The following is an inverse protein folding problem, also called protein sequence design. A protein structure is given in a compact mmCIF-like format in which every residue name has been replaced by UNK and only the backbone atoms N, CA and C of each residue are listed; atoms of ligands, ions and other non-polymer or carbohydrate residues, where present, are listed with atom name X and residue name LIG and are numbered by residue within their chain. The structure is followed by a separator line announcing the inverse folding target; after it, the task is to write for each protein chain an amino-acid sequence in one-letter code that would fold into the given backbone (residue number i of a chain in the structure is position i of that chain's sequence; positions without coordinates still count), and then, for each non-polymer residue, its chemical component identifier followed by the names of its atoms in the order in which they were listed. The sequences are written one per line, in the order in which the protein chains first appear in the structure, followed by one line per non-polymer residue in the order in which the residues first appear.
data_IF_101386682226
#
_entry.id   IF_101386682226
#
_cell.length_a   1.000
_cell.length_b   1.000
_cell.length_c   1.000
_cell.angle_alpha   90.00
_cell.angle_beta   90.00
_cell.angle_gamma   90.00
#
_symmetry.space_group_name_H-M   'P 1'
#
loop_
_entity.id
_entity.type
_entity.pdbx_description
1 polymer ?
#
# COMPACT_ATOMS: atom_id res chain seq x y z
N UNK A 1 -37.29 -2.33 19.55
CA UNK A 1 -36.27 -3.32 18.96
C UNK A 1 -34.93 -2.99 18.27
N UNK A 2 -34.38 -1.85 18.12
CA UNK A 2 -33.33 -2.11 19.21
C UNK A 2 -32.13 -2.59 18.06
N UNK A 3 -31.00 -1.97 18.08
CA UNK A 3 -30.14 -1.79 18.30
C UNK A 3 -29.37 -1.98 19.71
N UNK A 4 -29.68 -2.91 19.81
CA UNK A 4 -28.73 -4.26 20.73
C UNK A 4 -27.91 -4.97 20.15
N UNK A 5 -26.36 -4.91 19.48
CA UNK A 5 -25.86 -5.96 19.07
C UNK A 5 -24.05 -6.04 18.86
N UNK A 6 -23.97 -4.23 19.45
CA UNK A 6 -22.30 -4.08 19.17
C UNK A 6 -22.02 -3.63 20.70
N UNK A 7 -22.43 -4.24 22.12
CA UNK A 7 -21.77 -4.35 22.69
C UNK A 7 -20.89 -5.01 23.30
N UNK A 8 -19.60 -5.27 22.73
CA UNK A 8 -18.67 -6.08 22.99
C UNK A 8 -17.07 -5.70 22.54
N UNK A 9 -17.17 -4.68 21.84
CA UNK A 9 -15.90 -3.38 21.70
C UNK A 9 -15.39 -2.81 23.19
N UNK A 10 -14.38 -3.22 24.08
CA UNK A 10 -14.32 -1.95 25.42
C UNK A 10 -14.12 -0.80 24.99
N UNK A 11 -14.73 -0.01 25.48
CA UNK A 11 -14.38 1.65 25.11
C UNK A 11 -13.46 2.28 25.89
N UNK A 12 -12.48 2.04 24.98
CA UNK A 12 -11.08 2.60 25.70
C UNK A 12 -11.64 4.10 25.21
N UNK A 13 -11.25 5.14 26.12
CA UNK A 13 -11.09 6.26 26.41
C UNK A 13 -10.94 7.14 24.98
N UNK A 14 -12.54 7.38 24.15
CA UNK A 14 -12.14 8.40 23.14
C UNK A 14 -12.56 9.86 23.33
N UNK A 15 -11.80 10.14 24.58
CA UNK A 15 -11.85 11.52 24.57
C UNK A 15 -11.95 12.94 23.41
N UNK A 16 -13.10 13.03 22.84
CA UNK A 16 -13.69 13.80 22.08
C UNK A 16 -12.41 14.58 21.18
N UNK A 17 -12.04 14.32 19.99
CA UNK A 17 -11.94 15.29 19.06
C UNK A 17 -12.62 14.76 18.12
N UNK A 18 -14.38 14.93 17.67
CA UNK A 18 -15.24 14.88 16.37
C UNK A 18 -14.28 15.74 14.95
N UNK A 19 -13.59 14.56 14.15
CA UNK A 19 -13.63 14.81 13.21
C UNK A 19 -11.87 14.04 12.48
N UNK A 20 -11.74 13.14 11.77
CA UNK A 20 -10.59 12.92 11.06
C UNK A 20 -9.82 13.58 10.42
N UNK A 21 -10.62 14.80 10.16
CA UNK A 21 -9.73 16.02 9.18
C UNK A 21 -8.88 16.89 10.14
N UNK A 22 -8.93 16.99 11.40
CA UNK A 22 -8.62 17.84 12.51
C UNK A 22 -6.84 17.91 13.06
N UNK A 23 -6.41 16.60 12.82
CA UNK A 23 -5.40 16.14 13.05
C UNK A 23 -4.50 16.25 11.44
N UNK A 24 -4.95 15.98 10.37
CA UNK A 24 -4.14 15.99 8.84
C UNK A 24 -3.88 17.23 8.86
N UNK A 25 -5.27 18.46 9.26
CA UNK A 25 -5.08 19.83 9.10
C UNK A 25 -3.70 20.62 10.17
N UNK A 26 -3.41 20.14 10.95
CA UNK A 26 -2.52 20.43 11.68
C UNK A 26 -1.14 19.74 10.90
N UNK A 27 -0.99 19.02 10.47
CA UNK A 27 0.41 18.66 10.15
C UNK A 27 0.38 19.53 8.81
N UNK A 28 -0.58 19.51 7.70
CA UNK A 28 -0.50 20.37 7.03
C UNK A 28 -0.04 21.64 7.44
N UNK A 29 -0.27 22.44 8.11
CA UNK A 29 -0.13 23.56 8.43
C UNK A 29 1.10 23.85 9.83
N UNK A 30 1.67 22.79 9.96
CA UNK A 30 3.23 22.31 11.03
C UNK A 30 3.75 22.48 9.37
N UNK A 31 3.78 21.66 8.23
CA UNK A 31 4.45 21.48 7.29
C UNK A 31 4.59 22.92 6.79
N UNK A 32 3.54 23.39 6.21
CA UNK A 32 3.49 24.96 5.40
C UNK A 32 4.19 25.88 6.76
N UNK A 33 4.17 25.68 7.87
CA UNK A 33 4.96 26.46 8.72
C UNK A 33 6.41 26.40 8.33
N UNK A 34 6.85 25.25 8.10
CA UNK A 34 8.55 24.57 7.86
C UNK A 34 8.87 25.07 6.50
N UNK A 35 8.13 25.56 5.81
CA UNK A 35 8.17 26.07 4.64
C UNK A 35 8.22 25.26 3.38
N UNK A 36 7.66 24.06 3.71
CA UNK A 36 7.20 22.97 2.51
C UNK A 36 5.91 23.73 1.75
N UNK A 37 6.30 23.66 0.34
CA UNK A 37 5.33 24.08 -0.64
C UNK A 37 4.11 23.10 -0.82
N UNK A 38 2.71 24.04 -1.34
CA UNK A 38 1.66 22.96 -1.31
C UNK A 38 1.50 22.00 -2.02
N UNK A 39 2.72 22.23 -3.36
CA UNK A 39 2.72 20.97 -4.23
C UNK A 39 3.83 19.46 -3.24
N UNK A 40 4.63 20.37 -2.46
CA UNK A 40 5.55 18.91 -1.47
C UNK A 40 4.07 18.15 -0.76
N UNK A 41 3.37 19.05 -0.16
CA UNK A 41 2.20 18.44 1.05
C UNK A 41 1.14 17.65 -0.35
N UNK A 42 1.25 18.00 -0.84
CA UNK A 42 0.27 17.20 -1.86
C UNK A 42 1.01 15.97 -2.69
N UNK A 43 1.94 16.08 -2.67
CA UNK A 43 3.26 14.84 -3.29
C UNK A 43 3.44 14.20 -1.54
N UNK A 44 3.13 14.18 -0.89
CA UNK A 44 3.68 13.52 0.33
C UNK A 44 2.03 12.54 0.55
N UNK A 45 0.76 13.65 0.35
CA UNK A 45 -0.70 13.14 0.37
C UNK A 45 -0.87 12.31 -0.28
N UNK A 46 -0.07 12.48 -1.73
CA UNK A 46 -0.20 11.08 -3.02
C UNK A 46 0.18 9.93 -2.03
N UNK A 47 1.94 10.12 -2.17
CA UNK A 47 2.85 9.05 -1.56
C UNK A 47 2.06 8.13 -0.49
N UNK A 48 1.19 8.77 0.85
CA UNK A 48 0.33 8.05 1.44
C UNK A 48 -0.60 7.52 1.14
N UNK A 49 -0.96 8.05 -0.06
CA UNK A 49 -2.68 7.63 -0.57
C UNK A 49 -2.39 6.28 -1.40
N UNK A 50 -0.62 6.13 -2.00
CA UNK A 50 -0.46 4.92 -2.78
C UNK A 50 -0.08 3.91 -1.64
N UNK A 51 0.64 4.26 -0.38
CA UNK A 51 0.93 3.19 0.59
C UNK A 51 -0.52 2.82 0.85
N UNK A 52 -1.42 3.42 1.33
CA UNK A 52 -2.77 2.62 1.99
C UNK A 52 -3.05 1.66 0.38
N UNK A 53 -3.15 2.36 -0.38
CA UNK A 53 -3.82 1.75 -1.68
C UNK A 53 -3.20 0.26 -2.01
N UNK A 54 -1.69 0.22 -1.75
CA UNK A 54 -0.42 -0.91 -1.97
C UNK A 54 -1.55 -1.90 -1.24
N UNK A 55 -1.82 -1.65 0.30
CA UNK A 55 -2.04 -2.20 1.55
C UNK A 55 -3.63 -3.12 1.03
N UNK A 56 -4.10 -2.72 0.41
CA UNK A 56 -5.78 -3.28 0.23
C UNK A 56 -5.40 -3.63 -0.95
N UNK A 57 -4.18 -3.56 -1.45
CA UNK A 57 -4.40 -4.89 -2.82
C UNK A 57 -4.65 -6.58 -2.61
N UNK A 58 -6.01 -6.89 -2.93
CA UNK A 58 -5.83 -8.35 -2.63
C UNK A 58 -5.18 -9.38 -3.94
N UNK A 59 -5.39 -10.59 -3.29
CA UNK A 59 -4.15 -11.33 -4.31
C UNK A 59 -4.82 -12.90 -4.26
N UNK A 60 -5.52 -13.64 -5.01
CA UNK A 60 -5.33 -14.79 -4.99
C UNK A 60 -4.81 -15.78 -5.34
N UNK A 61 -4.68 -17.34 -5.17
CA UNK A 61 -3.72 -18.13 -5.57
C UNK A 61 -4.74 -19.07 -6.68
N UNK A 62 -3.85 -18.97 -7.66
CA UNK A 62 -4.50 -20.05 -8.98
C UNK A 62 -3.26 -20.74 -8.98
N UNK A 63 -3.34 -22.09 -9.45
CA UNK A 63 -2.73 -23.32 -10.05
C UNK A 63 -2.73 -22.71 -11.43
N UNK A 64 -1.21 -22.74 -11.86
CA UNK A 64 -1.03 -22.73 -13.24
C UNK A 64 -0.64 -23.90 -14.05
N UNK A 65 -0.71 -24.19 -15.01
CA UNK A 65 -0.44 -24.96 -15.98
C UNK A 65 0.50 -25.88 -15.85
N UNK A 66 1.55 -25.91 -15.51
CA UNK A 66 3.06 -26.57 -14.39
C UNK A 66 2.34 -26.99 -13.25
N UNK A 67 0.87 -26.67 -12.35
CA UNK A 67 0.81 -26.82 -11.07
C UNK A 67 1.67 -26.25 -10.05
N UNK A 68 2.44 -25.10 -10.60
CA UNK A 68 2.86 -24.48 -9.26
C UNK A 68 1.94 -23.51 -9.07
N UNK A 69 2.06 -22.94 -7.63
CA UNK A 69 1.11 -21.58 -7.01
C UNK A 69 1.30 -20.50 -7.91
N UNK A 70 0.52 -19.49 -8.50
CA UNK A 70 1.01 -18.51 -8.92
C UNK A 70 -0.31 -17.28 -7.95
N UNK A 71 0.31 -16.47 -7.56
CA UNK A 71 -0.66 -15.10 -7.40
C UNK A 71 -0.87 -14.50 -8.10
N UNK A 72 -2.31 -14.22 -8.48
CA UNK A 72 -2.79 -12.84 -9.62
C UNK A 72 -3.57 -12.12 -8.05
N UNK A 73 -3.11 -10.73 -9.29
CA UNK A 73 -3.50 -9.50 -8.23
C UNK A 73 -5.72 -9.66 -8.26
N UNK A 74 -5.89 -9.79 -7.64
CA UNK A 74 -7.75 -9.11 -7.99
C UNK A 74 -7.91 -8.50 -7.62
N UNK A 75 -7.88 -7.91 -9.27
CA UNK A 75 -8.38 -6.26 -9.23
C UNK A 75 -9.89 -6.27 -9.73
N UNK A 76 -10.89 -6.47 -8.46
CA UNK A 76 -12.08 -6.99 -8.77
C UNK A 76 -12.72 -5.02 -8.47
N UNK A 77 -11.81 -4.43 -8.11
CA UNK A 77 -12.32 -3.07 -7.93
C UNK A 77 -11.26 -1.56 -8.79
N UNK A 78 -10.23 -2.08 -9.41
CA UNK A 78 -9.23 -1.13 -10.01
C UNK A 78 -8.09 -0.83 -9.08
N UNK A 79 -8.02 -1.40 -8.50
CA UNK A 79 -7.25 -0.42 -6.98
C UNK A 79 -6.01 -1.04 -7.42
N UNK A 80 -4.85 -1.70 -8.06
CA UNK A 80 -3.87 -2.13 -8.94
C UNK A 80 -4.12 -0.23 -10.06
N UNK A 81 -5.10 -0.42 -10.34
CA UNK A 81 -5.17 0.87 -11.46
C UNK A 81 -4.71 2.17 -10.88
N UNK A 82 -5.42 1.91 -9.21
CA UNK A 82 -5.80 3.45 -9.23
C UNK A 82 -3.65 3.55 -8.30
N UNK A 83 -3.09 2.56 -7.68
CA UNK A 83 -1.81 2.35 -6.89
C UNK A 83 -0.80 2.99 -8.12
N UNK A 84 -0.94 2.17 -9.61
CA UNK A 84 -0.27 2.31 -10.50
C UNK A 84 -0.06 3.48 -11.05
N UNK A 85 -0.96 4.53 -11.02
CA UNK A 85 -1.44 6.20 -11.47
C UNK A 85 -0.75 7.06 -10.15
N UNK A 86 -0.81 6.63 -8.68
CA UNK A 86 -0.56 7.33 -7.75
C UNK A 86 1.08 7.30 -7.90
N UNK A 87 1.47 5.95 -7.78
CA UNK A 87 3.00 5.77 -8.24
C UNK A 87 3.64 6.11 -9.73
N UNK A 88 2.90 6.51 -10.46
CA UNK A 88 3.42 6.88 -12.10
C UNK A 88 3.65 5.37 -12.73
N UNK A 89 3.32 4.69 -12.39
CA UNK A 89 4.24 3.40 -13.09
C UNK A 89 2.98 2.71 -13.86
N UNK A 90 3.62 1.46 -14.70
CA UNK A 90 2.12 0.61 -15.04
C UNK A 90 1.70 -0.10 -14.59
N UNK A 91 0.31 -0.50 -14.07
CA UNK A 91 -0.28 -1.39 -13.24
C UNK A 91 0.14 -3.02 -13.83
N UNK A 92 0.23 -3.29 -15.16
CA UNK A 92 0.68 -4.60 -15.14
C UNK A 92 2.29 -5.02 -15.12
N UNK A 93 3.52 -3.72 -15.28
CA UNK A 93 4.12 -4.16 -14.70
C UNK A 93 4.31 -4.22 -13.07
N UNK A 94 3.78 -3.36 -12.25
CA UNK A 94 3.28 -3.70 -10.85
C UNK A 94 2.87 -4.87 -10.12
N UNK A 95 2.15 -5.44 -11.14
CA UNK A 95 1.17 -6.59 -10.44
C UNK A 95 2.05 -7.93 -11.08
N UNK A 96 2.91 -8.07 -12.32
CA UNK A 96 3.74 -8.89 -12.42
C UNK A 96 5.12 -8.51 -11.50
N UNK A 97 5.38 -7.87 -10.85
CA UNK A 97 6.22 -7.53 -9.77
C UNK A 97 6.28 -8.27 -8.31
N UNK A 98 4.74 -7.92 -7.94
CA UNK A 98 4.18 -7.98 -6.86
C UNK A 98 3.78 -9.84 -6.66
N UNK A 99 3.58 -10.41 -8.03
CA UNK A 99 3.09 -11.54 -8.42
C UNK A 99 4.58 -12.69 -8.56
N UNK A 100 5.42 -12.01 -8.91
CA UNK A 100 7.11 -12.52 -9.45
C UNK A 100 7.76 -12.32 -8.77
N UNK A 101 8.30 -12.95 -7.40
CA UNK A 101 9.96 -12.83 -7.41
C UNK A 101 11.33 -12.63 -8.31
N UNK A 102 12.03 -11.61 -9.09
CA UNK A 102 12.83 -11.79 -9.23
C UNK A 102 14.42 -12.17 -8.33
N UNK A 103 14.46 -13.22 -8.21
CA UNK A 103 15.97 -13.72 -8.45
C UNK A 103 17.14 -13.81 -8.88
N UNK A 104 17.96 -12.96 -8.76
CA UNK A 104 19.66 -13.04 -9.11
C UNK A 104 20.62 -13.61 -8.45
N UNK A 105 21.28 -14.38 -8.97
CA UNK A 105 22.10 -15.80 -8.87
C UNK A 105 23.74 -14.70 -8.77
N UNK A 106 24.46 -15.10 -7.88
CA UNK A 106 25.72 -14.52 -8.06
C UNK A 106 26.60 -15.01 -9.44
N UNK A 107 26.09 -16.31 -10.31
CA UNK A 107 26.56 -16.30 -11.27
C UNK A 107 26.30 -15.18 -12.48
N UNK A 108 25.14 -14.46 -12.33
CA UNK A 108 24.69 -13.28 -13.32
C UNK A 108 23.41 -13.92 -13.96
N UNK A 109 22.77 -15.24 -14.06
CA UNK A 109 21.61 -15.34 -14.18
C UNK A 109 20.51 -14.89 -13.30
N UNK A 110 19.27 -14.65 -14.21
CA UNK A 110 18.03 -14.22 -13.15
C UNK A 110 17.21 -15.15 -13.11
N UNK A 111 16.43 -15.70 -12.04
CA UNK A 111 15.23 -16.38 -12.61
C UNK A 111 13.87 -15.79 -12.10
N UNK A 112 12.83 -16.04 -12.09
CA UNK A 112 11.52 -15.19 -12.26
C UNK A 112 10.70 -16.66 -11.51
N UNK A 113 10.57 -16.68 -10.38
CA UNK A 113 9.87 -17.52 -9.81
C UNK A 113 8.57 -17.03 -9.26
N UNK A 114 7.16 -17.54 -9.40
CA UNK A 114 5.71 -17.08 -8.95
C UNK A 114 5.80 -17.11 -7.92
N UNK A 115 5.34 -16.30 -7.11
CA UNK A 115 4.90 -16.05 -5.35
C UNK A 115 3.79 -16.22 -5.51
N UNK A 116 3.70 -17.60 -3.83
CA UNK A 116 1.76 -17.44 -3.15
C UNK A 116 1.54 -16.30 -3.37
N UNK A 117 0.20 -16.17 -2.66
CA UNK A 117 -0.81 -15.12 -2.24
C UNK A 117 -0.38 -14.43 -1.14
N UNK A 118 0.34 -14.90 -0.08
CA UNK A 118 0.46 -14.56 1.13
C UNK A 118 2.11 -14.11 0.98
N UNK A 119 2.72 -14.19 0.07
CA UNK A 119 4.06 -13.52 -0.17
C UNK A 119 4.12 -12.32 -1.13
N UNK A 120 2.91 -12.14 -2.02
CA UNK A 120 2.52 -11.71 -2.93
C UNK A 120 2.02 -10.29 -1.82
N UNK A 121 1.24 -10.98 -0.97
CA UNK A 121 0.81 -9.29 0.01
C UNK A 121 2.40 -9.39 0.62
N UNK A 122 2.93 -10.24 1.49
CA UNK A 122 4.24 -9.55 2.37
C UNK A 122 5.11 -8.26 1.39
N UNK A 123 4.75 -9.02 0.19
CA UNK A 123 5.85 -8.19 -0.94
C UNK A 123 5.13 -6.75 -1.06
N UNK A 124 4.00 -6.31 -1.80
CA UNK A 124 3.22 -5.26 -1.53
C UNK A 124 3.27 -4.79 0.08
N UNK A 125 3.33 -4.91 1.35
CA UNK A 125 2.94 -4.65 2.41
C UNK A 125 4.96 -3.98 2.45
N UNK A 126 6.09 -4.89 2.43
CA UNK A 126 7.19 -4.51 2.08
C UNK A 126 7.29 -3.19 1.12
N UNK A 127 6.91 -2.99 0.19
CA UNK A 127 6.84 -2.39 -1.29
C UNK A 127 5.94 -0.73 0.18
N UNK A 128 5.05 -1.06 0.55
CA UNK A 128 4.64 0.36 1.17
C UNK A 128 5.55 0.76 2.14
N UNK A 129 5.57 0.13 3.08
CA UNK A 129 7.21 0.15 4.09
C UNK A 129 8.40 1.23 3.49
N UNK A 130 9.09 0.56 2.29
CA UNK A 130 9.59 1.12 1.77
C UNK A 130 9.74 2.60 1.26
N UNK A 131 8.45 2.32 -0.05
CA UNK A 131 8.29 3.67 0.06
C UNK A 131 7.63 4.80 1.08
N UNK A 132 6.92 4.32 2.32
CA UNK A 132 6.74 5.54 3.41
C UNK A 132 8.47 5.52 3.99
N UNK A 133 9.08 4.43 4.19
CA UNK A 133 10.75 4.62 4.70
C UNK A 133 11.59 6.12 3.74
N UNK A 134 11.28 6.09 2.38
CA UNK A 134 11.65 6.56 1.22
C UNK A 134 11.19 8.50 1.20
N UNK A 135 10.21 8.02 1.53
CA UNK A 135 9.27 9.56 2.06
C UNK A 135 9.51 10.21 3.13
N UNK A 136 9.95 9.44 4.35
CA UNK A 136 10.59 10.36 5.37
C UNK A 136 11.77 10.44 5.75
N UNK A 137 12.72 9.83 4.63
CA UNK A 137 14.19 10.29 4.57
C UNK A 137 13.90 11.39 3.48
N UNK A 138 13.26 11.33 2.98
CA UNK A 138 13.10 12.42 1.65
C UNK A 138 12.90 13.76 2.72
N UNK A 139 11.97 13.76 3.71
CA UNK A 139 11.37 14.86 4.83
C UNK A 139 12.84 14.97 5.25
N UNK A 140 13.79 14.67 5.59
CA UNK A 140 15.06 14.72 6.95
C UNK A 140 16.05 15.28 6.32
#
# INVERSE_FOLDING_TARGET
RSQEDYDTLPMGNCEGNGGAGQPWAKVVEALELIGFGGDEVAYLATALGSVLALSLLQFDGEDDESGDRRSVVRDAGGGCEAVAACLGVNSEQLADKLCCRRTILATGDSYVKPLDELQAADAADALAKAVYGRMFDALV
#
